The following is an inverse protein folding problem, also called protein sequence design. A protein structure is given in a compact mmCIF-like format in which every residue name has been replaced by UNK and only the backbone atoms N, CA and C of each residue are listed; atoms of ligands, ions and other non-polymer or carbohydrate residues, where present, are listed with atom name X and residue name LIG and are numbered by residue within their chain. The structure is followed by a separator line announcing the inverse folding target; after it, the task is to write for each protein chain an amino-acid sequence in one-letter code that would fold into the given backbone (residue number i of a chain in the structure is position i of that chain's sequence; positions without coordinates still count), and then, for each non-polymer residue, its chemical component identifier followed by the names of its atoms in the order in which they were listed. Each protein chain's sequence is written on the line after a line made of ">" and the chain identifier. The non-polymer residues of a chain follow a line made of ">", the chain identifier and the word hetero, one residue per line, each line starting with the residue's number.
data_IF_842096004036
#
_entry.id   IF_842096004036
#
_cell.length_a   1.000
_cell.length_b   1.000
_cell.length_c   1.000
_cell.angle_alpha   90.00
_cell.angle_beta   90.00
_cell.angle_gamma   90.00
#
_symmetry.space_group_name_H-M   'P 1'
#
loop_
_entity.id
_entity.type
_entity.pdbx_description
1 polymer ?
#
# COMPACT_ATOMS: atom_id res chain seq x y z
N UNK A 1 -11.20 -24.18 2.78
CA UNK A 1 -11.08 -23.31 3.59
C UNK A 1 -10.68 -22.07 3.23
N UNK A 2 -11.81 -21.12 4.20
CA UNK A 2 -11.55 -19.95 4.38
C UNK A 2 -10.30 -19.27 4.30
N UNK A 3 -10.38 -18.01 3.82
CA UNK A 3 -8.55 -17.36 3.62
C UNK A 3 -8.82 -16.62 4.93
N UNK A 4 -7.14 -16.41 5.29
CA UNK A 4 -6.42 -16.12 6.35
C UNK A 4 -7.82 -14.74 7.01
N UNK A 5 -7.40 -14.00 5.76
CA UNK A 5 -8.86 -12.75 5.92
C UNK A 5 -9.67 -12.61 5.72
N UNK A 6 -10.74 -13.71 5.48
CA UNK A 6 -12.42 -13.80 5.50
C UNK A 6 -12.18 -14.42 6.62
N UNK A 7 -11.62 -14.91 7.62
CA UNK A 7 -11.43 -15.34 9.06
C UNK A 7 -11.51 -14.10 10.24
N UNK A 8 -10.61 -13.30 9.68
CA UNK A 8 -10.44 -11.79 10.31
C UNK A 8 -11.43 -10.95 10.00
N UNK A 9 -11.71 -10.93 8.53
CA UNK A 9 -12.92 -9.80 8.40
C UNK A 9 -14.11 -10.23 9.15
N UNK A 10 -14.65 -11.84 9.22
CA UNK A 10 -16.09 -12.20 9.97
C UNK A 10 -15.72 -11.82 10.66
N UNK A 11 -14.59 -11.90 12.11
CA UNK A 11 -14.35 -11.89 13.15
C UNK A 11 -14.47 -10.01 13.83
N UNK A 12 -13.65 -9.43 12.88
CA UNK A 12 -14.49 -8.25 13.28
C UNK A 12 -15.36 -7.75 12.87
N UNK A 13 -16.02 -7.78 12.10
CA UNK A 13 -17.59 -7.74 11.66
C UNK A 13 -18.52 -8.25 13.12
N UNK A 14 -18.45 -9.07 13.39
CA UNK A 14 -18.93 -9.75 14.74
C UNK A 14 -18.79 -8.95 16.33
N UNK A 15 -17.55 -8.47 16.00
CA UNK A 15 -17.05 -7.48 17.45
C UNK A 15 -17.87 -6.19 17.00
N UNK A 16 -17.60 -5.33 15.96
CA UNK A 16 -17.98 -4.35 15.55
C UNK A 16 -19.93 -4.81 15.85
N UNK A 17 -20.50 -5.39 15.49
CA UNK A 17 -21.79 -5.81 15.62
C UNK A 17 -22.33 -5.84 17.14
N UNK A 18 -21.24 -6.64 17.85
CA UNK A 18 -21.48 -6.64 19.40
C UNK A 18 -21.21 -5.44 20.26
N UNK A 19 -20.51 -4.33 19.51
CA UNK A 19 -20.41 -3.21 19.78
C UNK A 19 -21.58 -1.79 19.98
N UNK A 20 -22.19 -2.41 18.86
CA UNK A 20 -23.41 -1.80 17.96
C UNK A 20 -24.23 -2.40 19.28
N UNK A 21 -24.88 -3.48 19.74
CA UNK A 21 -25.95 -4.16 20.32
C UNK A 21 -25.79 -3.36 21.80
N UNK A 22 -24.40 -3.27 22.35
CA UNK A 22 -24.16 -2.69 23.53
C UNK A 22 -24.54 -1.04 23.36
N UNK A 23 -23.96 -0.42 22.37
CA UNK A 23 -24.26 0.57 21.70
C UNK A 23 -25.97 1.06 22.49
N UNK A 24 -26.89 0.36 21.60
CA UNK A 24 -28.38 0.23 21.65
C UNK A 24 -28.73 -0.18 22.94
N UNK A 25 -28.32 -0.99 23.80
CA UNK A 25 -28.69 -1.57 25.21
C UNK A 25 -28.31 0.02 26.33
N UNK A 26 -27.35 0.33 26.29
CA UNK A 26 -27.14 1.11 27.16
C UNK A 26 -27.73 2.86 26.78
N UNK A 27 -28.26 2.95 25.27
CA UNK A 27 -29.19 4.20 24.46
C UNK A 27 -30.47 3.99 25.44
N UNK A 28 -31.05 2.74 25.72
CA UNK A 28 -32.34 2.92 26.01
C UNK A 28 -32.75 1.82 27.48
N UNK A 29 -31.46 1.75 28.26
CA UNK A 29 -31.30 0.96 29.35
C UNK A 29 -32.75 1.05 30.31
N UNK A 30 -32.73 -0.56 30.33
CA UNK A 30 -33.64 -1.00 31.27
C UNK A 30 -33.21 -1.85 32.43
N UNK A 31 -33.76 -2.10 33.94
CA UNK A 31 -32.62 -3.02 34.58
C UNK A 31 -32.89 -4.80 34.16
N UNK A 32 -33.98 -4.91 33.68
CA UNK A 32 -34.20 -6.30 33.12
C UNK A 32 -32.92 -6.21 31.76
N UNK A 33 -32.39 -5.44 31.20
CA UNK A 33 -31.20 -5.83 30.18
C UNK A 33 -30.10 -5.78 30.79
N UNK A 34 -29.66 -5.60 32.40
CA UNK A 34 -28.21 -5.69 32.61
C UNK A 34 -27.81 -6.89 32.69
N UNK A 35 -28.39 -8.58 32.86
CA UNK A 35 -27.60 -9.85 32.15
C UNK A 35 -26.81 -9.71 30.95
N UNK A 36 -27.84 -9.10 30.10
CA UNK A 36 -27.54 -9.34 28.36
C UNK A 36 -26.36 -8.40 28.40
N UNK A 37 -26.63 -7.07 28.82
CA UNK A 37 -25.31 -5.79 28.98
C UNK A 37 -24.15 -6.70 29.45
N UNK A 38 -24.14 -7.28 30.38
CA UNK A 38 -23.08 -8.19 31.37
C UNK A 38 -22.41 -9.01 30.37
N UNK A 39 -23.21 -9.76 29.98
CA UNK A 39 -23.14 -10.54 28.96
C UNK A 39 -22.18 -9.96 27.46
N UNK A 40 -23.10 -9.14 26.76
CA UNK A 40 -22.23 -8.29 26.03
C UNK A 40 -20.59 -8.05 25.97
N UNK A 41 -20.55 -7.28 27.36
CA UNK A 41 -19.18 -6.99 27.36
C UNK A 41 -18.39 -7.70 27.92
N UNK A 42 -18.82 -8.77 27.90
CA UNK A 42 -17.70 -10.41 27.94
C UNK A 42 -17.63 -10.57 26.95
N UNK A 43 -18.86 -10.62 25.78
CA UNK A 43 -18.41 -11.09 24.67
C UNK A 43 -17.37 -9.82 23.98
N UNK A 44 -17.31 -8.59 24.17
CA UNK A 44 -16.60 -7.93 23.55
C UNK A 44 -14.90 -7.85 24.09
N UNK A 45 -14.83 -8.68 25.55
CA UNK A 45 -13.25 -9.18 25.87
C UNK A 45 -13.04 -10.37 25.27
N UNK A 46 -14.00 -10.78 25.16
CA UNK A 46 -13.41 -12.64 24.14
C UNK A 46 -13.62 -11.78 22.72
N UNK A 47 -13.88 -11.08 22.03
CA UNK A 47 -14.09 -10.99 20.65
C UNK A 47 -12.40 -10.21 20.83
N UNK A 48 -12.04 -9.14 21.69
CA UNK A 48 -10.78 -8.66 21.17
C UNK A 48 -9.72 -9.39 21.63
N UNK A 49 -9.81 -10.76 22.17
CA UNK A 49 -8.45 -11.69 22.70
C UNK A 49 -8.99 -12.71 21.15
N UNK A 50 -10.14 -13.09 20.53
CA UNK A 50 -9.91 -13.54 19.34
C UNK A 50 -9.05 -12.98 18.16
N UNK A 51 -9.65 -11.62 17.80
CA UNK A 51 -8.25 -10.66 17.02
C UNK A 51 -7.83 -10.27 17.49
N UNK A 52 -7.01 -10.51 18.29
CA UNK A 52 -5.43 -10.79 18.05
C UNK A 52 -4.74 -11.94 18.21
N UNK A 53 -5.31 -13.45 18.34
CA UNK A 53 -5.02 -14.62 18.45
C UNK A 53 -4.56 -14.94 16.65
N UNK A 54 -5.85 -14.47 16.00
CA UNK A 54 -5.64 -14.28 14.31
C UNK A 54 -4.68 -13.13 13.89
N UNK A 55 -4.13 -12.29 14.61
CA UNK A 55 -2.80 -11.80 14.13
C UNK A 55 -1.59 -12.63 13.40
N UNK A 56 -1.68 -13.55 14.10
CA UNK A 56 -0.94 -14.39 14.04
C UNK A 56 -0.61 -15.22 12.33
N UNK A 57 -2.22 -15.30 12.08
CA UNK A 57 -2.64 -15.67 10.45
C UNK A 57 -2.32 -14.61 9.47
N UNK A 58 -2.61 -13.56 9.57
CA UNK A 58 -2.14 -12.31 8.58
C UNK A 58 -0.86 -11.67 9.02
N UNK A 59 0.44 -11.85 9.58
CA UNK A 59 1.63 -11.29 9.65
C UNK A 59 2.35 -10.98 8.59
N UNK A 60 2.22 -12.21 7.42
CA UNK A 60 2.91 -11.90 6.00
C UNK A 60 2.23 -10.48 5.44
N UNK A 61 1.04 -9.84 5.70
CA UNK A 61 0.27 -8.76 5.22
C UNK A 61 0.84 -7.69 5.47
N UNK A 62 2.05 -6.90 4.83
CA UNK A 62 2.28 -5.88 4.83
C UNK A 62 1.35 -4.16 4.32
N UNK A 63 0.84 -4.01 5.57
CA UNK A 63 0.13 -2.31 5.21
C UNK A 63 1.00 -1.51 5.08
N UNK A 64 1.26 -0.24 3.96
CA UNK A 64 1.84 0.78 3.73
C UNK A 64 1.49 1.60 5.01
N UNK A 65 2.15 2.65 5.62
CA UNK A 65 1.66 3.34 6.36
C UNK A 65 0.99 4.74 6.29
N UNK A 66 1.45 4.99 4.89
CA UNK A 66 0.36 6.01 4.10
C UNK A 66 -0.88 5.95 3.91
N UNK A 67 -1.59 4.56 3.68
CA UNK A 67 -2.68 3.74 4.03
C UNK A 67 -3.34 4.39 5.06
N UNK A 68 -2.83 4.29 5.79
CA UNK A 68 -3.49 4.86 7.34
C UNK A 68 -3.74 6.23 7.14
N UNK A 69 -3.51 6.95 6.63
CA UNK A 69 -3.41 8.85 6.36
C UNK A 69 -5.08 8.81 5.42
N UNK A 70 -4.84 7.86 4.35
CA UNK A 70 -6.26 7.66 3.75
C UNK A 70 -7.50 7.18 4.65
N UNK A 71 -7.10 6.19 5.78
CA UNK A 71 -8.08 6.03 7.01
C UNK A 71 -8.93 6.67 7.52
N UNK A 72 -7.70 7.78 8.23
CA UNK A 72 -8.00 8.44 9.39
C UNK A 72 -8.43 9.61 8.74
N UNK A 73 -8.63 9.85 7.65
CA UNK A 73 -9.67 11.04 6.79
C UNK A 73 -10.41 10.41 6.40
N UNK A 74 -11.45 9.46 6.32
CA UNK A 74 -12.05 8.45 5.96
C UNK A 74 -12.71 8.87 4.50
N UNK A 75 -11.12 8.78 4.10
CA UNK A 75 -11.19 8.55 2.18
C UNK A 75 -10.80 6.79 1.90
N UNK A 76 -10.93 6.52 0.92
CA UNK A 76 -11.07 5.23 -0.04
C UNK A 76 -9.81 5.20 0.33
N UNK A 77 -9.21 3.57 0.68
CA UNK A 77 -7.87 3.18 0.74
C UNK A 77 -7.16 2.41 -0.38
N UNK A 78 -8.02 2.46 -1.42
CA UNK A 78 -8.05 2.15 -2.91
C UNK A 78 -7.30 3.41 -3.57
N UNK A 79 -7.54 4.64 -3.42
CA UNK A 79 -6.91 5.67 -3.88
C UNK A 79 -5.41 5.78 -3.70
N UNK A 80 -4.99 4.97 -2.41
CA UNK A 80 -3.53 4.88 -2.67
C UNK A 80 -2.85 3.72 -3.28
N UNK A 81 -3.54 2.88 -3.96
CA UNK A 81 -2.96 2.24 -4.81
C UNK A 81 -2.80 2.49 -6.21
N UNK A 82 -4.23 3.65 -6.45
CA UNK A 82 -4.47 4.35 -7.86
C UNK A 82 -2.90 5.52 -7.76
N UNK A 83 -2.80 5.83 -6.69
CA UNK A 83 -1.99 7.60 -6.74
C UNK A 83 -0.48 6.90 -6.64
N UNK A 84 0.04 5.32 -6.44
CA UNK A 84 1.26 4.97 -6.38
C UNK A 84 0.94 4.44 -7.86
N UNK A 85 0.02 3.70 -8.86
CA UNK A 85 0.37 3.23 -10.06
C UNK A 85 0.57 4.69 -10.69
N UNK A 86 -0.50 5.70 -10.90
CA UNK A 86 -0.16 7.07 -11.43
C UNK A 86 1.39 7.62 -10.91
N UNK A 87 1.76 7.47 -10.10
CA UNK A 87 3.48 8.32 -9.83
C UNK A 87 4.44 7.22 -10.15
N UNK A 88 4.16 6.15 -9.95
CA UNK A 88 4.78 4.87 -10.99
C UNK A 88 5.27 5.29 -12.13
N UNK A 89 4.11 4.90 -12.85
CA UNK A 89 3.69 5.48 -14.35
C UNK A 89 4.26 6.97 -14.86
N UNK A 90 3.92 8.17 -13.89
CA UNK A 90 4.46 9.38 -14.17
C UNK A 90 6.22 9.51 -14.25
N UNK A 91 6.60 8.80 -13.17
CA UNK A 91 8.55 8.63 -12.89
C UNK A 91 9.44 7.76 -14.01
N UNK A 92 8.12 6.75 -14.97
CA UNK A 92 8.92 5.98 -15.74
C UNK A 92 8.76 6.73 -16.95
N UNK A 93 7.63 7.69 -17.33
CA UNK A 93 7.76 8.48 -18.55
C UNK A 93 9.01 9.71 -18.39
N UNK A 94 9.27 10.11 -17.09
CA UNK A 94 9.88 11.10 -16.61
C UNK A 94 11.80 10.50 -16.93
N UNK A 95 11.69 9.45 -16.52
CA UNK A 95 13.02 8.87 -16.96
C UNK A 95 12.96 8.35 -18.08
N UNK A 96 12.17 7.62 -18.59
CA UNK A 96 12.21 7.37 -20.39
C UNK A 96 13.23 8.77 -21.02
N UNK A 97 12.52 9.81 -21.06
CA UNK A 97 12.36 10.68 -20.97
C UNK A 97 13.78 11.45 -21.12
N UNK A 98 14.60 11.20 -19.71
CA UNK A 98 15.78 11.80 -19.38
C UNK A 98 16.84 10.64 -20.41
N UNK A 99 16.38 9.11 -20.23
CA UNK A 99 17.34 8.60 -21.17
C UNK A 99 17.44 8.99 -22.81
N UNK A 100 15.97 9.14 -23.15
CA UNK A 100 16.04 9.54 -24.96
C UNK A 100 16.94 10.97 -24.84
N UNK A 101 16.69 11.62 -23.99
CA UNK A 101 17.83 12.87 -24.26
C UNK A 101 19.16 12.88 -23.76
N UNK A 102 19.56 11.68 -22.87
CA UNK A 102 20.73 11.84 -22.69
C UNK A 102 21.32 10.89 -24.17
N UNK A 103 20.57 9.99 -25.10
CA UNK A 103 20.79 9.44 -26.05
C UNK A 103 21.45 10.06 -26.97
N UNK A 104 20.26 11.24 -27.44
CA UNK A 104 20.69 12.07 -28.14
C UNK A 104 21.66 13.05 -27.88
N UNK A 105 21.80 13.15 -26.86
CA UNK A 105 23.29 14.38 -26.54
C UNK A 105 24.27 13.39 -26.97
N UNK A 106 24.51 12.61 -26.34
CA UNK A 106 25.80 11.86 -26.29
C UNK A 106 25.76 11.38 -28.20
N UNK A 107 24.90 11.30 -28.97
CA UNK A 107 24.96 11.32 -30.76
C UNK A 107 25.40 12.12 -31.17
N UNK A 108 24.64 13.42 -30.78
CA UNK A 108 25.49 15.09 -31.38
C UNK A 108 26.87 15.66 -30.85
N UNK A 109 27.30 14.88 -29.54
CA UNK A 109 28.19 15.35 -28.86
C UNK A 109 29.14 14.71 -29.58
N UNK A 110 29.26 12.90 -30.55
CA UNK A 110 30.03 12.17 -30.91
C UNK A 110 30.07 12.64 -32.11
N UNK A 111 29.17 12.74 -32.96
CA UNK A 111 29.00 13.88 -34.21
C UNK A 111 29.89 15.26 -34.17
N UNK A 112 29.82 15.89 -33.53
CA UNK A 112 31.10 17.04 -33.40
C UNK A 112 31.92 16.87 -33.24
N UNK A 113 32.50 15.51 -32.50
CA UNK A 113 34.06 15.39 -31.33
C UNK A 113 34.47 14.69 -32.61
N UNK A 114 33.72 14.11 -33.93
CA UNK A 114 33.92 12.83 -34.76
C UNK A 114 34.68 14.11 -36.20
N UNK A 115 34.02 15.44 -36.06
CA UNK A 115 34.44 16.38 -37.27
C UNK A 115 35.79 17.12 -36.24
N UNK A 116 35.95 17.31 -35.15
CA UNK A 116 36.58 17.72 -34.60
C UNK A 116 38.10 17.23 -34.37
N UNK A 117 37.70 16.10 -33.84
CA UNK A 117 38.59 15.49 -33.18
C UNK A 117 38.45 13.18 -33.84
N UNK A 118 38.83 13.32 -35.15
CA UNK A 118 38.94 12.19 -35.99
C UNK A 118 39.58 11.01 -35.27
N UNK A 119 40.77 11.13 -34.91
CA UNK A 119 42.06 10.13 -34.96
C UNK A 119 41.49 9.63 -33.40
N UNK A 120 41.04 10.87 -32.18
CA UNK A 120 40.81 10.29 -31.09
C UNK A 120 39.25 9.69 -30.65
N UNK A 121 38.43 10.30 -32.00
CA UNK A 121 36.83 9.18 -31.59
C UNK A 121 37.33 7.94 -32.43
N UNK A 122 38.46 7.71 -33.07
CA UNK A 122 38.70 6.33 -33.66
C UNK A 122 38.87 5.27 -32.93
N UNK A 123 40.04 6.25 -31.88
CA UNK A 123 40.72 5.30 -30.97
C UNK A 123 39.20 5.00 -30.15
N UNK A 124 38.64 5.78 -29.41
CA UNK A 124 36.87 5.95 -28.62
C UNK A 124 36.23 4.44 -29.19
N UNK A 125 35.82 4.59 -30.36
CA UNK A 125 35.03 3.50 -30.93
C UNK A 125 35.64 2.04 -31.17
N UNK A 126 37.02 2.19 -30.87
CA UNK A 126 37.67 1.00 -31.08
C UNK A 126 38.01 0.42 -29.85
N UNK A 127 38.25 0.88 -28.66
CA UNK A 127 37.73 0.50 -27.25
C UNK A 127 36.39 0.42 -26.80
N UNK A 128 35.50 0.89 -27.37
CA UNK A 128 33.91 1.04 -26.69
C UNK A 128 32.88 0.09 -27.64
N UNK A 129 33.91 -0.42 -29.30
CA UNK A 129 32.71 -1.06 -30.19
C UNK A 129 33.08 -2.57 -29.58
N UNK A 130 33.88 -3.05 -28.60
CA UNK A 130 33.61 -4.56 -28.06
C UNK A 130 33.02 -4.78 -27.13
N UNK A 131 32.05 -4.19 -27.34
CA UNK A 131 30.59 -5.23 -26.59
C UNK A 131 29.34 -4.81 -27.50
#
# INVERSE_FOLDING_TARGET
>A
MSSPLENLETQLEMFIENVRQIRIIVSDFQPQGQSVLNQKIQSLVTGLQEVDKLKSQVHDIHVPTEVFDYIDQGRNPQLYTKDCIDKALAKNEEVKGKIDSYKRFKSHLLSELSKTFPNEIAKYKAIRGGE
#
